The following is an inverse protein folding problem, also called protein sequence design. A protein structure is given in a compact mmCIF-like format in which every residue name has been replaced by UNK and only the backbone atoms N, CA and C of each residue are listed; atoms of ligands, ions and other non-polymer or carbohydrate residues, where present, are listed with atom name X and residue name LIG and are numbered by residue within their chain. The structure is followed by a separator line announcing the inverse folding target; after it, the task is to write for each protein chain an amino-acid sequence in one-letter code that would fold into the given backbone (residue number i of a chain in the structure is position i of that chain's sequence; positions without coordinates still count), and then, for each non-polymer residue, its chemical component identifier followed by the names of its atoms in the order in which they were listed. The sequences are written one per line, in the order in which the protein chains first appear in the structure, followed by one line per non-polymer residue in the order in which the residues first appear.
data_IF_347549446351
#
_entry.id   IF_347549446351
#
_cell.length_a   1.000
_cell.length_b   1.000
_cell.length_c   1.000
_cell.angle_alpha   90.00
_cell.angle_beta   90.00
_cell.angle_gamma   90.00
#
_symmetry.space_group_name_H-M   'P 1'
#
loop_
_entity.id
_entity.type
_entity.pdbx_description
1 polymer ?
#
# COMPACT_ATOMS: atom_id res chain seq x y z
N UNK A 1 -2.79 -25.17 39.64
CA UNK A 1 -1.93 -24.92 38.48
C UNK A 1 -2.49 -24.59 37.69
N UNK A 2 -1.73 -23.60 36.70
CA UNK A 2 -1.71 -22.69 36.43
C UNK A 2 -2.65 -23.03 34.85
N UNK A 3 -3.69 -22.95 33.98
CA UNK A 3 -4.17 -23.29 33.24
C UNK A 3 -3.40 -22.85 31.72
N UNK A 4 -2.98 -21.52 32.25
CA UNK A 4 -2.30 -21.10 30.55
C UNK A 4 -0.86 -21.96 30.18
N UNK A 5 -0.23 -22.10 31.51
CA UNK A 5 0.89 -22.63 31.37
C UNK A 5 0.85 -24.06 30.67
N UNK A 6 -0.32 -24.67 31.55
CA UNK A 6 -0.88 -26.30 30.70
C UNK A 6 -0.97 -26.14 28.90
N UNK A 7 -2.18 -25.24 28.93
CA UNK A 7 -2.33 -24.74 27.51
C UNK A 7 -1.17 -24.34 26.34
N UNK A 8 -0.06 -23.86 27.12
CA UNK A 8 1.05 -23.19 26.31
C UNK A 8 2.07 -24.12 26.12
N UNK A 9 2.20 -24.85 27.19
CA UNK A 9 3.00 -26.38 27.32
C UNK A 9 2.59 -27.57 26.15
N UNK A 10 0.91 -27.79 26.12
CA UNK A 10 0.55 -28.35 25.12
C UNK A 10 0.38 -28.09 23.64
N UNK A 11 0.06 -26.72 23.24
CA UNK A 11 0.84 -25.98 22.07
C UNK A 11 2.23 -26.00 21.51
N UNK A 12 3.04 -26.05 22.73
CA UNK A 12 4.65 -26.37 22.50
C UNK A 12 4.67 -28.01 22.14
N UNK A 13 4.40 -28.70 22.86
CA UNK A 13 4.03 -30.03 22.53
C UNK A 13 3.88 -30.55 20.95
N UNK A 14 2.61 -30.03 20.92
CA UNK A 14 1.95 -30.41 19.64
C UNK A 14 2.43 -29.45 18.38
N UNK A 15 3.29 -28.43 18.11
CA UNK A 15 3.94 -28.13 17.14
C UNK A 15 5.38 -28.68 17.29
N UNK A 16 6.61 -29.36 18.56
CA UNK A 16 7.17 -29.63 17.70
C UNK A 16 7.40 -31.21 17.71
N UNK A 17 6.17 -31.60 17.77
CA UNK A 17 6.14 -33.15 18.03
C UNK A 17 6.90 -34.03 19.05
N UNK A 18 7.21 -33.46 19.95
CA UNK A 18 8.46 -34.27 20.59
C UNK A 18 8.15 -32.88 22.26
N UNK A 19 7.97 -34.38 23.30
CA UNK A 19 8.04 -33.62 24.85
C UNK A 19 9.45 -33.17 25.06
N UNK A 20 10.86 -33.80 24.60
CA UNK A 20 11.89 -33.37 24.78
C UNK A 20 12.32 -31.98 24.13
N UNK A 21 11.79 -31.36 22.61
CA UNK A 21 12.28 -30.64 21.99
C UNK A 21 11.54 -29.51 23.00
N UNK A 22 9.75 -29.76 23.10
CA UNK A 22 9.21 -28.73 23.79
C UNK A 22 9.57 -28.43 25.41
N UNK A 23 10.26 -29.14 26.28
CA UNK A 23 10.84 -29.18 27.64
C UNK A 23 12.30 -28.00 27.30
N UNK A 24 13.01 -28.28 26.65
CA UNK A 24 14.23 -27.30 26.04
C UNK A 24 13.76 -25.89 25.48
N UNK A 25 12.61 -26.03 24.05
CA UNK A 25 12.01 -24.37 24.14
C UNK A 25 11.45 -23.56 25.35
N UNK A 26 10.64 -24.44 26.67
CA UNK A 26 10.04 -23.62 27.41
C UNK A 26 10.83 -23.76 28.65
N UNK A 27 11.87 -24.01 28.77
CA UNK A 27 13.49 -24.12 29.78
C UNK A 27 12.62 -24.83 30.84
N UNK A 28 12.10 -26.08 30.86
CA UNK A 28 11.72 -27.17 31.26
C UNK A 28 12.37 -28.06 31.82
N UNK A 29 11.70 -29.19 32.70
CA UNK A 29 11.64 -30.79 32.39
C UNK A 29 10.84 -31.85 32.18
N UNK A 30 11.29 -32.58 30.94
CA UNK A 30 10.76 -33.33 30.41
C UNK A 30 9.25 -33.43 31.05
N UNK A 31 9.39 -34.05 32.13
CA UNK A 31 8.58 -35.08 32.77
C UNK A 31 7.79 -34.06 33.57
N UNK A 32 8.19 -32.74 34.15
CA UNK A 32 7.03 -31.37 34.11
C UNK A 32 6.14 -31.06 32.75
N UNK A 33 6.87 -31.06 31.31
CA UNK A 33 6.01 -31.03 30.10
C UNK A 33 5.01 -32.04 30.24
N UNK A 34 5.53 -33.26 30.37
CA UNK A 34 4.44 -34.29 30.65
C UNK A 34 3.38 -34.38 31.33
N UNK A 35 3.91 -33.80 32.88
CA UNK A 35 2.71 -33.67 33.85
C UNK A 35 1.64 -32.52 33.33
N UNK A 36 2.37 -31.37 32.55
CA UNK A 36 1.39 -29.88 32.13
C UNK A 36 0.12 -30.77 31.30
N UNK A 37 0.40 -31.30 30.76
CA UNK A 37 -0.03 -31.83 29.09
C UNK A 37 -1.26 -32.79 29.92
N UNK A 38 -0.51 -33.89 30.66
CA UNK A 38 -1.70 -34.97 32.08
C UNK A 38 -2.73 -34.19 31.88
N UNK A 39 -2.42 -33.11 33.15
CA UNK A 39 -3.15 -32.69 34.11
C UNK A 39 -4.22 -31.59 32.81
N UNK A 40 -3.91 -31.04 31.88
CA UNK A 40 -4.84 -30.66 30.65
C UNK A 40 -5.73 -32.00 30.54
N UNK A 41 -5.25 -32.79 29.88
CA UNK A 41 -6.32 -34.02 29.76
C UNK A 41 -6.54 -34.65 30.49
N UNK A 42 -6.39 -34.70 31.85
CA UNK A 42 -7.57 -35.15 32.90
C UNK A 42 -8.15 -33.91 32.83
N UNK A 43 -8.55 -32.99 33.19
CA UNK A 43 -9.33 -31.75 33.37
C UNK A 43 -10.25 -31.82 32.45
N UNK A 44 -9.82 -31.81 30.60
CA UNK A 44 -10.69 -32.34 29.65
C UNK A 44 -11.73 -33.26 29.47
N UNK A 45 -10.84 -33.97 30.29
CA UNK A 45 -12.21 -35.72 30.43
C UNK A 45 -11.53 -36.38 28.90
N UNK A 46 -10.59 -36.23 28.38
CA UNK A 46 -10.28 -36.69 26.72
C UNK A 46 -8.53 -36.26 26.88
N UNK A 47 -8.27 -37.42 26.08
CA UNK A 47 -6.74 -37.16 25.25
C UNK A 47 -6.18 -36.45 24.14
N UNK A 48 -5.63 -35.61 24.08
CA UNK A 48 -5.37 -34.55 22.64
C UNK A 48 -4.12 -35.22 22.60
N UNK A 49 -2.98 -35.95 22.61
CA UNK A 49 -2.25 -36.43 22.01
C UNK A 49 -2.35 -38.35 22.42
N UNK A 50 -1.94 -38.77 20.82
CA UNK A 50 -1.53 -39.99 20.79
C UNK A 50 -0.12 -40.49 21.27
N UNK A 51 0.29 -41.16 21.87
CA UNK A 51 1.93 -41.53 22.47
C UNK A 51 2.07 -43.19 22.21
N UNK A 52 2.72 -43.47 21.26
CA UNK A 52 3.31 -44.11 20.92
C UNK A 52 4.75 -44.56 21.23
N UNK A 53 5.57 -45.56 21.40
CA UNK A 53 6.66 -45.57 21.79
C UNK A 53 7.81 -44.66 20.57
N UNK A 54 6.88 -44.72 19.31
CA UNK A 54 7.68 -44.47 18.03
C UNK A 54 7.30 -42.96 17.85
N UNK A 55 5.97 -42.54 17.58
CA UNK A 55 5.33 -41.42 17.33
C UNK A 55 4.43 -40.85 18.41
N UNK A 56 4.40 -39.03 18.05
CA UNK A 56 3.24 -38.13 18.72
C UNK A 56 2.80 -38.11 17.34
N UNK A 57 1.37 -37.79 17.77
CA UNK A 57 0.36 -37.34 17.02
C UNK A 57 -0.70 -37.15 17.49
N UNK A 58 -1.59 -35.66 17.35
CA UNK A 58 -2.85 -35.69 18.06
C UNK A 58 -3.92 -36.61 17.03
N UNK A 59 -4.91 -36.25 18.44
CA UNK A 59 -6.42 -37.30 18.20
C UNK A 59 -7.27 -35.77 17.73
N UNK A 60 -8.27 -36.03 17.27
CA UNK A 60 -9.46 -34.97 16.40
C UNK A 60 -9.52 -34.12 17.41
N UNK A 61 -10.06 -34.03 18.70
CA UNK A 61 -10.20 -33.47 20.07
C UNK A 61 -8.89 -32.48 20.72
N UNK A 62 -7.52 -32.69 20.33
CA UNK A 62 -6.07 -32.32 20.16
C UNK A 62 -6.02 -31.62 18.80
N UNK A 63 -6.68 -31.77 17.67
CA UNK A 63 -6.39 -30.67 16.61
C UNK A 63 -7.61 -29.53 16.80
N UNK A 64 -8.74 -29.35 17.33
CA UNK A 64 -9.48 -28.67 17.65
C UNK A 64 -8.95 -27.69 18.72
N UNK A 65 -8.70 -28.37 20.10
CA UNK A 65 -7.99 -27.83 20.90
C UNK A 65 -6.75 -27.06 20.48
N UNK A 66 -5.78 -27.46 20.20
CA UNK A 66 -4.79 -26.28 19.94
C UNK A 66 -5.16 -25.33 18.34
N UNK A 67 -6.17 -25.48 17.67
CA UNK A 67 -6.49 -24.40 17.50
C UNK A 67 -7.48 -23.58 18.28
N UNK A 68 -8.06 -23.85 19.07
CA UNK A 68 -8.60 -22.99 20.24
C UNK A 68 -7.48 -22.38 21.01
N UNK A 69 -6.75 -23.08 21.09
CA UNK A 69 -5.54 -22.61 22.15
C UNK A 69 -4.64 -21.06 21.37
N UNK A 70 -4.39 -21.87 20.03
CA UNK A 70 -3.22 -20.73 19.28
C UNK A 70 -4.42 -19.38 18.54
N UNK A 71 -5.65 -19.68 18.71
CA UNK A 71 -6.48 -18.35 18.31
C UNK A 71 -6.56 -17.73 19.97
N UNK A 72 -7.00 -18.47 20.93
CA UNK A 72 -6.56 -17.38 22.11
C UNK A 72 -5.69 -16.46 22.82
N UNK A 73 -4.75 -17.54 21.75
CA UNK A 73 -2.96 -16.43 22.52
C UNK A 73 -2.83 -15.70 21.94
N UNK A 74 -3.33 -15.48 20.44
CA UNK A 74 -3.22 -14.27 19.38
C UNK A 74 -4.22 -13.25 20.08
N UNK A 75 -5.58 -13.57 20.48
CA UNK A 75 -6.57 -13.06 21.23
C UNK A 75 -5.96 -11.88 22.35
N UNK A 76 -5.40 -12.43 23.53
CA UNK A 76 -4.60 -12.23 24.34
C UNK A 76 -3.68 -11.40 24.34
N UNK A 77 -2.64 -11.68 22.99
CA UNK A 77 -1.25 -10.84 22.57
C UNK A 77 -2.16 -9.36 22.55
N UNK A 78 -3.08 -9.92 21.37
CA UNK A 78 -3.57 -8.69 20.54
C UNK A 78 -4.20 -7.61 21.72
N UNK A 79 -4.81 -7.84 22.70
CA UNK A 79 -5.31 -6.74 24.02
C UNK A 79 -4.66 -6.32 24.66
N UNK A 80 -3.37 -7.51 24.78
CA UNK A 80 -2.25 -6.63 25.88
C UNK A 80 -1.16 -5.57 25.17
N UNK A 81 -1.48 -6.14 23.49
CA UNK A 81 -0.65 -4.90 23.17
C UNK A 81 -1.98 -3.52 22.90
N UNK A 82 -3.31 -3.75 22.50
CA UNK A 82 -4.14 -2.80 22.20
C UNK A 82 -4.38 -1.86 24.01
N UNK A 83 -3.67 -2.65 24.99
CA UNK A 83 -3.98 -1.68 26.00
C UNK A 83 -2.09 -0.80 26.14
N UNK A 84 -1.37 -1.97 25.71
CA UNK A 84 0.14 -1.12 26.06
C UNK A 84 0.27 0.13 24.38
N UNK A 85 -0.44 -0.49 23.95
CA UNK A 85 -0.78 0.57 22.66
C UNK A 85 -1.91 1.73 23.06
N UNK A 86 -2.74 1.98 24.26
CA UNK A 86 -3.38 3.21 24.46
C UNK A 86 -2.83 4.24 23.87
N UNK A 87 -3.00 4.79 23.22
CA UNK A 87 -3.11 6.21 22.59
C UNK A 87 -1.61 6.99 22.83
N UNK A 88 -0.40 6.69 22.58
CA UNK A 88 0.89 7.29 23.37
C UNK A 88 0.78 7.74 21.86
N UNK A 89 1.27 9.01 21.72
CA UNK A 89 0.85 10.31 20.28
C UNK A 89 2.29 9.23 19.55
N UNK A 90 1.90 9.16 18.98
CA UNK A 90 3.45 9.00 17.65
C UNK A 90 4.28 9.60 17.86
N UNK A 91 5.12 8.93 17.88
CA UNK A 91 6.85 9.81 18.10
C UNK A 91 8.27 9.05 17.07
N UNK A 92 9.19 9.29 16.93
CA UNK A 92 10.26 9.37 16.37
C UNK A 92 10.07 9.83 15.13
N UNK A 93 10.99 8.90 13.93
CA UNK A 93 11.56 9.48 12.74
C UNK A 93 10.72 8.48 11.61
N UNK A 94 9.56 9.16 11.02
CA UNK A 94 8.81 8.77 9.62
C UNK A 94 10.03 8.98 8.76
N UNK A 95 10.16 7.96 7.78
CA UNK A 95 10.47 8.23 6.38
C UNK A 95 10.10 7.78 5.75
N UNK A 96 9.76 8.95 4.48
CA UNK A 96 8.61 8.48 3.11
C UNK A 96 9.03 8.86 2.10
N UNK A 97 8.93 7.82 1.31
CA UNK A 97 9.01 8.25 -0.46
C UNK A 97 8.01 8.17 -0.98
N UNK A 98 7.85 8.99 -1.78
CA UNK A 98 6.69 9.71 -2.71
C UNK A 98 7.05 9.97 -4.17
N UNK A 99 5.93 10.29 -4.88
CA UNK A 99 6.31 10.79 -6.51
C UNK A 99 6.26 12.17 -6.49
N UNK A 100 7.32 12.65 -7.30
CA UNK A 100 7.99 14.03 -7.20
C UNK A 100 6.54 15.03 -6.71
N UNK A 101 6.04 14.66 -8.12
CA UNK A 101 5.16 16.10 -8.36
C UNK A 101 3.63 15.78 -7.32
N UNK A 102 3.44 14.62 -7.41
CA UNK A 102 2.32 14.39 -5.96
C UNK A 102 3.08 14.89 -4.45
N UNK A 103 4.35 14.93 -4.18
CA UNK A 103 5.30 14.84 -3.05
C UNK A 103 5.16 16.75 -3.01
N UNK A 104 5.06 16.94 -3.93
CA UNK A 104 5.92 18.74 -4.04
C UNK A 104 4.53 19.50 -3.56
N UNK A 105 3.40 19.53 -4.89
CA UNK A 105 2.29 19.83 -4.76
C UNK A 105 0.96 19.62 -3.65
N UNK A 106 1.27 17.83 -3.18
CA UNK A 106 0.03 17.91 -2.16
C UNK A 106 0.45 17.35 -0.85
N UNK A 107 1.40 16.55 -1.09
CA UNK A 107 1.59 15.78 0.13
C UNK A 107 2.65 16.37 1.31
N UNK A 108 3.45 17.23 0.84
CA UNK A 108 4.55 18.34 1.68
C UNK A 108 3.16 18.97 2.39
N UNK A 109 1.83 19.52 1.97
CA UNK A 109 0.79 19.86 3.00
C UNK A 109 0.11 19.31 3.38
N UNK A 110 -0.02 17.66 3.46
CA UNK A 110 -0.22 17.30 4.20
C UNK A 110 0.42 16.50 5.63
N UNK A 111 1.71 16.70 5.21
CA UNK A 111 3.11 16.37 5.95
C UNK A 111 3.04 17.74 6.93
N UNK A 112 2.96 18.63 7.12
CA UNK A 112 3.07 19.98 7.48
C UNK A 112 1.71 20.23 8.29
N UNK A 113 0.60 19.67 7.83
CA UNK A 113 -0.53 19.63 9.25
C UNK A 113 -0.34 18.51 9.48
N UNK A 114 0.37 17.22 9.42
CA UNK A 114 0.49 16.01 10.43
C UNK A 114 1.51 15.87 11.32
N UNK A 115 2.61 17.39 10.64
CA UNK A 115 3.61 17.78 11.72
C UNK A 115 2.88 18.22 12.95
N UNK A 116 2.64 19.49 12.45
CA UNK A 116 1.39 20.36 13.66
C UNK A 116 0.45 19.54 14.49
N UNK A 117 -0.32 18.32 14.11
CA UNK A 117 -0.78 17.40 15.08
C UNK A 117 -0.09 16.77 15.77
N UNK A 118 1.03 16.35 15.77
CA UNK A 118 2.06 15.15 16.01
C UNK A 118 3.62 15.81 16.15
N UNK A 119 3.70 16.89 17.08
CA UNK A 119 4.91 17.35 17.29
C UNK A 119 6.17 16.39 17.97
N UNK A 120 5.73 15.74 18.48
CA UNK A 120 6.71 14.30 18.53
C UNK A 120 7.10 13.60 17.70
N UNK A 121 6.77 13.57 16.38
CA UNK A 121 7.50 13.41 14.74
C UNK A 121 7.93 14.07 14.09
N UNK A 122 9.34 13.13 13.71
CA UNK A 122 10.09 13.81 12.61
C UNK A 122 9.82 13.21 11.76
N UNK A 123 9.13 14.07 10.41
CA UNK A 123 8.99 13.41 9.12
C UNK A 123 9.94 13.75 7.79
N UNK A 124 10.37 12.91 7.46
CA UNK A 124 11.40 12.58 6.22
C UNK A 124 10.65 12.13 5.06
N UNK A 125 10.84 13.30 4.03
CA UNK A 125 10.85 13.08 3.18
C UNK A 125 11.18 13.02 1.34
N UNK A 126 11.28 12.01 0.83
CA UNK A 126 11.98 11.74 0.08
C UNK A 126 11.44 11.66 -1.32
N UNK A 127 11.60 12.84 -2.43
CA UNK A 127 10.63 12.57 -4.10
C UNK A 127 11.30 12.38 -5.10
N UNK A 128 10.74 10.58 -4.88
CA UNK A 128 11.12 10.28 -6.48
C UNK A 128 10.28 9.28 -7.43
N UNK A 129 10.18 8.96 -8.54
CA UNK A 129 9.90 8.48 -9.48
C UNK A 129 10.13 7.04 -9.66
N UNK A 130 10.53 6.34 -9.14
CA UNK A 130 11.48 5.26 -9.31
C UNK A 130 10.78 3.98 -8.44
N UNK A 131 10.26 2.47 -8.96
CA UNK A 131 9.88 1.41 -8.78
C UNK A 131 10.62 1.03 -7.42
N UNK A 132 10.13 0.86 -5.96
CA UNK A 132 10.40 0.64 -5.10
C UNK A 132 11.11 -1.25 -4.72
N UNK A 133 11.92 -1.62 -4.11
CA UNK A 133 11.77 -3.29 -3.47
C UNK A 133 11.94 -2.90 -2.42
N UNK A 134 11.77 -4.40 -1.56
CA UNK A 134 11.47 -4.54 -0.46
C UNK A 134 13.24 -4.39 0.08
N UNK A 135 14.20 -4.55 -0.69
CA UNK A 135 15.48 -3.79 -0.29
C UNK A 135 15.56 -2.49 0.02
N UNK A 136 15.26 -1.77 -0.71
CA UNK A 136 15.08 -0.28 -0.13
C UNK A 136 14.74 0.26 0.77
N UNK A 137 13.84 -0.40 1.30
CA UNK A 137 13.03 -0.14 2.79
C UNK A 137 14.28 -0.73 3.83
N UNK A 138 15.09 -1.74 3.83
CA UNK A 138 16.30 -2.07 4.61
C UNK A 138 17.63 -1.24 4.20
N UNK A 139 17.87 -1.13 2.68
CA UNK A 139 18.80 -0.36 2.65
C UNK A 139 19.26 1.06 2.89
N UNK A 140 17.57 1.94 2.45
CA UNK A 140 17.35 3.16 2.40
C UNK A 140 16.75 3.86 3.82
N UNK A 141 16.24 3.03 4.68
CA UNK A 141 15.18 3.03 6.01
C UNK A 141 14.07 3.58 5.90
N UNK A 142 13.40 3.24 4.52
CA UNK A 142 12.21 3.94 4.60
C UNK A 142 10.93 3.18 5.44
N UNK A 143 10.72 3.82 5.92
CA UNK A 143 8.97 3.03 6.66
C UNK A 143 7.75 2.96 5.61
N UNK A 144 7.59 3.86 4.85
CA UNK A 144 6.80 3.81 3.95
C UNK A 144 6.99 4.88 2.73
N UNK A 145 6.06 3.74 1.73
CA UNK A 145 6.48 4.51 0.43
C UNK A 145 5.06 4.75 -0.63
N UNK A 146 5.02 6.10 -1.08
CA UNK A 146 3.46 6.05 -1.96
C UNK A 146 4.09 5.51 -3.37
N UNK A 147 3.26 5.37 -4.34
CA UNK A 147 3.44 4.98 -5.24
C UNK A 147 2.30 4.70 -6.49
N UNK A 148 2.30 5.48 -7.51
CA UNK A 148 0.84 5.06 -8.59
C UNK A 148 0.76 3.60 -9.19
N UNK A 149 1.23 2.70 -8.48
CA UNK A 149 1.67 1.11 -9.38
C UNK A 149 1.17 0.47 -8.35
N UNK A 150 0.77 -0.39 -8.09
CA UNK A 150 0.79 -1.53 -7.00
C UNK A 150 1.55 -2.53 -7.31
N UNK A 151 2.46 -2.71 -6.40
CA UNK A 151 3.66 -3.40 -5.87
C UNK A 151 2.95 -4.83 -5.95
N UNK A 152 3.87 -6.13 -6.61
CA UNK A 152 3.71 -7.52 -6.97
C UNK A 152 4.16 -8.20 -6.14
N UNK A 153 5.59 -7.73 -5.15
CA UNK A 153 6.08 -8.18 -4.38
C UNK A 153 5.22 -8.89 -2.72
N UNK A 154 5.05 -10.32 -2.48
CA UNK A 154 4.25 -10.40 -1.55
C UNK A 154 4.60 -10.49 -0.23
N UNK A 155 6.33 -9.78 -0.25
CA UNK A 155 6.64 -9.48 0.96
C UNK A 155 6.69 -8.01 1.48
N UNK A 156 5.84 -7.20 0.61
CA UNK A 156 5.04 -5.87 0.73
C UNK A 156 3.76 -5.77 1.18
N UNK A 157 3.20 -5.10 2.49
CA UNK A 157 2.12 -4.73 2.78
C UNK A 157 1.75 -3.24 1.72
N UNK A 158 0.32 -3.73 0.98
CA UNK A 158 0.01 -2.14 0.61
C UNK A 158 -1.29 -1.54 1.01
N UNK A 159 -1.72 -0.04 1.54
CA UNK A 159 -3.15 -0.26 1.59
C UNK A 159 -3.45 0.75 0.69
N UNK A 160 -4.46 1.21 -0.34
CA UNK A 160 -4.82 2.24 -1.09
C UNK A 160 -5.16 3.25 -0.66
N UNK A 161 -4.87 4.25 -1.00
CA UNK A 161 -5.39 5.99 -0.02
C UNK A 161 -6.44 6.68 -0.89
N UNK A 162 -5.81 6.63 -2.37
CA UNK A 162 -7.13 7.41 -3.47
C UNK A 162 -6.78 6.84 -4.68
N UNK A 163 -7.50 7.32 -5.27
CA UNK A 163 -7.83 6.98 -7.03
C UNK A 163 -7.35 7.88 -7.93
N UNK A 164 -6.23 8.37 -8.19
CA UNK A 164 -5.82 9.85 -8.91
C UNK A 164 -6.59 9.57 -10.53
N UNK A 165 -7.17 10.80 -10.71
CA UNK A 165 -7.42 11.05 -12.52
C UNK A 165 -6.24 11.60 -13.48
N UNK A 166 -6.20 11.21 -14.22
CA UNK A 166 -5.52 11.25 -15.56
C UNK A 166 -6.41 12.38 -16.68
N UNK A 167 -5.53 13.24 -17.53
CA UNK A 167 -6.29 13.89 -18.11
C UNK A 167 -5.15 14.23 -19.61
N UNK A 168 -5.56 13.78 -20.78
CA UNK A 168 -4.76 14.29 -21.93
C UNK A 168 -5.50 15.86 -22.30
N UNK A 169 -4.18 16.72 -22.64
CA UNK A 169 -4.25 17.93 -22.59
C UNK A 169 -3.20 19.00 -23.56
N UNK A 170 -3.93 20.26 -24.22
CA UNK A 170 -2.72 20.92 -24.64
C UNK A 170 -3.07 22.20 -24.86
N UNK A 171 -1.70 23.12 -25.02
CA UNK A 171 -2.13 24.30 -25.20
C UNK A 171 -3.07 24.91 -26.03
N UNK A 172 -4.10 25.58 -26.32
CA UNK A 172 -4.97 26.60 -27.41
C UNK A 172 -3.90 26.43 -28.44
N UNK A 173 -2.80 27.38 -28.14
CA UNK A 173 -1.69 27.44 -29.22
C UNK A 173 -1.46 26.35 -30.20
N UNK A 174 -1.40 25.26 -29.26
CA UNK A 174 -0.77 23.49 -30.29
C UNK A 174 -2.41 23.27 -30.66
N UNK A 175 -3.13 23.58 -30.25
CA UNK A 175 -4.55 23.09 -30.90
C UNK A 175 -5.02 23.78 -32.00
N UNK A 176 -4.52 25.07 -31.97
CA UNK A 176 -4.79 26.46 -33.10
C UNK A 176 -3.97 25.78 -34.41
N UNK A 177 -2.58 25.47 -34.37
CA UNK A 177 -1.76 25.08 -35.38
C UNK A 177 -2.11 23.24 -35.79
N UNK A 178 -2.37 22.53 -34.69
CA UNK A 178 -2.11 21.24 -35.27
C UNK A 178 -3.89 20.28 -35.63
N UNK A 179 -4.73 21.29 -34.61
CA UNK A 179 -6.07 21.01 -35.04
C UNK A 179 -6.58 19.73 -33.45
N UNK A 180 -7.65 20.42 -33.55
CA UNK A 180 -7.96 18.79 -31.93
C UNK A 180 -7.92 17.57 -32.72
N UNK A 181 -7.60 16.83 -31.33
CA UNK A 181 -7.82 15.22 -32.53
C UNK A 181 -8.95 14.90 -31.70
N UNK A 182 -9.81 14.07 -32.63
CA UNK A 182 -11.32 13.12 -32.36
C UNK A 182 -10.99 12.03 -31.85
N UNK A 183 -9.88 11.17 -31.88
CA UNK A 183 -9.76 9.83 -31.89
C UNK A 183 -8.31 9.85 -31.29
N UNK A 184 -8.42 8.66 -30.27
CA UNK A 184 -6.87 8.13 -29.96
C UNK A 184 -5.58 7.74 -31.06
N UNK A 185 -6.67 7.54 -31.99
CA UNK A 185 -5.82 7.14 -33.14
C UNK A 185 -4.88 8.65 -33.85
N UNK A 186 -5.36 9.38 -33.99
CA UNK A 186 -5.16 11.04 -34.39
C UNK A 186 -3.86 11.32 -33.46
N UNK A 187 -3.31 10.84 -32.20
CA UNK A 187 -2.51 11.48 -31.28
C UNK A 187 -1.06 10.62 -31.98
N UNK A 188 -1.10 9.41 -32.89
CA UNK A 188 0.38 8.94 -33.61
C UNK A 188 0.59 9.57 -34.57
N UNK A 189 0.06 10.82 -35.31
CA UNK A 189 0.71 11.47 -36.20
C UNK A 189 0.89 13.33 -35.46
N UNK A 190 0.97 13.27 -33.77
CA UNK A 190 1.46 14.24 -33.26
C UNK A 190 1.99 14.58 -32.12
N UNK A 191 2.49 15.32 -32.30
CA UNK A 191 3.48 15.41 -30.97
C UNK A 191 2.93 15.22 -29.67
N UNK A 192 3.04 14.60 -28.72
CA UNK A 192 3.22 13.65 -27.62
C UNK A 192 4.50 13.90 -26.73
N UNK A 193 4.11 13.94 -25.54
CA UNK A 193 5.03 14.66 -24.39
C UNK A 193 4.92 13.12 -23.63
N UNK A 194 6.08 12.35 -23.48
CA UNK A 194 6.55 11.19 -23.04
C UNK A 194 6.45 11.33 -21.67
N UNK A 195 5.65 10.25 -21.02
CA UNK A 195 6.11 10.76 -19.02
C UNK A 195 6.59 9.13 -18.84
N UNK A 196 8.51 9.41 -18.96
CA UNK A 196 8.78 7.79 -19.09
C UNK A 196 8.27 6.86 -18.08
N UNK A 197 8.08 7.19 -16.32
CA UNK A 197 7.40 5.94 -15.46
C UNK A 197 6.02 5.95 -15.41
N UNK A 198 5.15 6.97 -16.04
CA UNK A 198 3.75 6.88 -15.46
C UNK A 198 3.15 5.59 -16.60
N UNK A 199 3.69 4.78 -17.57
CA UNK A 199 2.94 3.94 -18.38
C UNK A 199 4.17 2.70 -18.20
N UNK A 200 3.90 1.35 -17.92
CA UNK A 200 4.84 0.29 -18.54
C UNK A 200 5.18 0.58 -19.87
N UNK A 201 4.46 1.02 -20.45
CA UNK A 201 5.39 1.82 -22.10
C UNK A 201 4.39 3.32 -22.05
N UNK A 202 5.91 4.49 -22.53
CA UNK A 202 5.35 5.79 -22.08
C UNK A 202 4.67 5.79 -24.02
N UNK A 203 5.18 5.19 -24.60
CA UNK A 203 4.59 5.35 -25.67
C UNK A 203 3.41 4.86 -26.19
N UNK A 204 2.58 4.41 -25.45
CA UNK A 204 1.15 3.33 -25.44
C UNK A 204 0.34 3.92 -24.59
N UNK A 205 -0.96 4.84 -24.53
CA UNK A 205 -1.62 5.72 -23.88
C UNK A 205 -3.50 5.27 -23.98
N UNK A 206 -3.34 3.99 -23.05
CA UNK A 206 -4.49 3.24 -23.03
C UNK A 206 -5.86 4.28 -22.77
N UNK A 207 -6.78 4.20 -23.51
CA UNK A 207 -8.22 4.68 -23.12
C UNK A 207 -9.35 3.95 -22.60
N UNK A 208 -10.50 4.41 -22.53
CA UNK A 208 -11.69 3.46 -22.53
C UNK A 208 -12.56 4.30 -23.33
N UNK A 209 -13.22 3.77 -24.77
CA UNK A 209 -14.06 4.54 -25.39
C UNK A 209 -15.28 4.32 -25.73
N UNK A 210 -16.52 4.66 -26.43
CA UNK A 210 -17.59 3.86 -26.37
C UNK A 210 -17.91 2.72 -27.05
N UNK A 211 -16.61 2.62 -27.84
CA UNK A 211 -16.44 1.17 -28.29
C UNK A 211 -15.63 0.04 -27.72
N UNK A 212 -14.99 0.38 -26.26
CA UNK A 212 -14.28 -0.39 -25.56
C UNK A 212 -12.88 -0.15 -25.31
N UNK A 213 -11.88 -0.72 -25.07
CA UNK A 213 -10.75 -0.52 -24.89
C UNK A 213 -9.80 -0.24 -26.22
N UNK A 214 -9.04 0.75 -25.94
CA UNK A 214 -8.25 1.87 -27.12
C UNK A 214 -7.08 1.92 -26.66
N UNK A 215 -5.70 1.71 -27.65
CA UNK A 215 -4.59 1.87 -26.96
C UNK A 215 -4.25 2.74 -27.98
N UNK A 216 -4.10 4.25 -28.01
CA UNK A 216 -2.81 4.94 -28.83
C UNK A 216 -1.62 4.98 -28.76
N UNK A 217 -0.97 4.73 -30.16
CA UNK A 217 0.21 4.46 -30.18
C UNK A 217 1.08 5.80 -30.27
N UNK A 218 1.66 6.91 -29.17
CA UNK A 218 2.32 8.08 -29.02
C UNK A 218 3.48 8.16 -29.51
N UNK A 219 4.22 9.32 -30.06
CA UNK A 219 5.68 9.80 -30.33
C UNK A 219 5.76 11.09 -30.00
N UNK A 220 7.02 11.56 -29.94
CA UNK A 220 7.39 12.81 -29.56
C UNK A 220 9.05 13.15 -29.30
N UNK A 221 9.67 14.77 -29.15
CA UNK A 221 10.76 15.00 -29.00
C UNK A 221 11.02 15.93 -27.05
N UNK A 222 10.19 15.12 -26.73
CA UNK A 222 10.62 15.10 -25.63
C UNK A 222 9.78 14.12 -24.18
N UNK A 223 10.52 13.60 -23.56
CA UNK A 223 10.39 12.42 -22.18
C UNK A 223 11.18 13.32 -21.16
N UNK A 224 9.89 12.73 -20.15
CA UNK A 224 10.48 13.47 -19.05
C UNK A 224 10.39 12.36 -17.90
N UNK A 225 10.31 12.02 -16.82
CA UNK A 225 10.05 11.67 -15.44
C UNK A 225 9.86 12.70 -14.46
N UNK A 226 9.48 14.01 -14.94
CA UNK A 226 8.90 14.84 -14.31
C UNK A 226 7.02 15.36 -14.86
N UNK A 227 6.24 14.77 -14.31
CA UNK A 227 4.98 15.57 -14.62
C UNK A 227 4.80 17.33 -14.44
N UNK A 228 5.74 17.80 -13.89
CA UNK A 228 5.65 19.42 -13.99
C UNK A 228 6.71 19.58 -14.95
N UNK A 229 7.56 18.76 -15.60
CA UNK A 229 8.31 19.43 -16.85
C UNK A 229 7.32 19.43 -17.76
N UNK A 230 6.82 17.88 -17.66
CA UNK A 230 5.73 18.20 -18.81
C UNK A 230 4.75 18.69 -18.89
N UNK A 231 4.22 19.23 -17.96
CA UNK A 231 2.89 20.72 -17.87
C UNK A 231 4.17 21.58 -18.38
N UNK A 232 4.76 21.91 -18.39
CA UNK A 232 5.58 23.08 -18.61
C UNK A 232 5.93 22.88 -20.05
N UNK A 233 6.02 21.75 -20.64
CA UNK A 233 6.08 21.62 -21.80
C UNK A 233 4.83 21.87 -23.03
N UNK A 234 3.75 21.17 -22.25
CA UNK A 234 2.52 21.21 -22.41
C UNK A 234 1.78 23.16 -22.35
N UNK A 235 2.07 23.74 -21.64
CA UNK A 235 2.21 25.07 -21.02
C UNK A 235 2.46 26.01 -22.52
N UNK A 236 4.10 25.69 -23.07
CA UNK A 236 4.48 25.94 -23.84
C UNK A 236 4.02 25.66 -25.33
N UNK A 237 2.93 25.02 -25.55
CA UNK A 237 2.56 24.60 -27.10
C UNK A 237 3.77 23.47 -27.28
N UNK A 238 4.64 22.47 -26.72
CA UNK A 238 5.21 21.88 -27.37
C UNK A 238 4.93 20.17 -27.80
N UNK A 239 4.03 19.96 -27.13
CA UNK A 239 3.15 18.78 -27.41
C UNK A 239 2.01 18.34 -26.67
N UNK A 240 1.17 17.13 -27.01
CA UNK A 240 0.00 16.93 -26.13
C UNK A 240 0.62 16.02 -25.28
N UNK A 241 0.12 16.14 -23.39
CA UNK A 241 0.59 15.48 -22.66
C UNK A 241 -0.43 14.87 -22.00
N UNK A 242 -0.44 13.56 -21.57
CA UNK A 242 -1.61 12.69 -20.54
C UNK A 242 -0.54 12.77 -19.03
N UNK A 243 -1.43 13.79 -18.53
CA UNK A 243 -0.95 13.81 -17.09
C UNK A 243 -2.20 13.68 -15.98
N UNK A 244 -1.53 13.43 -14.59
CA UNK A 244 -2.34 13.66 -13.66
C UNK A 244 -3.71 14.75 -13.57
N UNK A 245 -4.70 14.66 -13.43
CA UNK A 245 -5.31 15.92 -12.94
C UNK A 245 -4.74 17.13 -12.26
N UNK A 246 -4.39 16.47 -10.94
CA UNK A 246 -4.25 17.50 -9.87
C UNK A 246 -2.78 18.68 -10.16
N UNK A 247 -1.73 17.73 -11.25
CA UNK A 247 -0.78 18.33 -11.91
C UNK A 247 -1.28 19.84 -12.78
N UNK A 248 -2.39 19.87 -13.18
CA UNK A 248 -2.74 20.60 -14.23
C UNK A 248 -3.99 21.50 -14.24
N UNK A 249 -4.74 21.31 -12.78
CA UNK A 249 -6.30 21.66 -12.24
C UNK A 249 -6.13 22.61 -12.83
N UNK A 250 -5.77 23.94 -12.09
CA UNK A 250 -5.34 25.34 -12.30
C UNK A 250 -5.73 25.88 -13.88
N UNK A 251 -4.58 24.86 -14.56
CA UNK A 251 -4.93 24.98 -15.72
C UNK A 251 -5.85 24.79 -16.98
N UNK A 252 -6.39 23.97 -16.59
CA UNK A 252 -7.15 23.47 -17.09
C UNK A 252 -8.48 24.69 -16.96
N UNK A 253 -8.59 25.20 -15.89
CA UNK A 253 -9.80 25.82 -15.00
C UNK A 253 -9.19 27.38 -15.27
N UNK A 254 -8.05 27.71 -15.65
CA UNK A 254 -7.97 28.76 -16.62
C UNK A 254 -7.79 28.71 -17.82
N UNK A 255 -7.96 27.69 -18.82
CA UNK A 255 -7.95 27.63 -19.57
C UNK A 255 -6.75 27.67 -20.12
N UNK A 256 -5.49 27.96 -19.88
CA UNK A 256 -3.82 27.70 -20.20
C UNK A 256 -3.83 26.41 -20.76
N UNK A 257 -4.31 25.15 -20.13
CA UNK A 257 -4.49 23.88 -21.36
C UNK A 257 -5.78 23.56 -21.11
N UNK A 258 -6.47 22.82 -22.27
CA UNK A 258 -8.01 22.31 -22.74
C UNK A 258 -7.43 21.16 -22.27
N UNK A 259 -8.61 20.33 -21.99
CA UNK A 259 -8.60 19.05 -22.03
C UNK A 259 -8.99 18.39 -23.60
N UNK A 260 -8.44 16.89 -23.68
CA UNK A 260 -8.84 16.59 -25.36
C UNK A 260 -9.08 15.37 -25.20
N UNK A 261 -10.10 14.95 -26.16
CA UNK A 261 -10.80 13.77 -26.13
C UNK A 261 -11.91 13.34 -24.90
N UNK A 262 -12.67 14.15 -24.97
CA UNK A 262 -13.90 13.97 -23.96
C UNK A 262 -14.54 12.47 -23.91
N UNK A 263 -14.33 12.11 -24.71
CA UNK A 263 -15.71 10.93 -25.02
C UNK A 263 -14.64 9.28 -24.59
N UNK A 264 -13.59 9.47 -24.18
CA UNK A 264 -12.45 8.41 -23.95
C UNK A 264 -11.23 8.99 -22.76
N UNK A 265 -11.74 8.15 -21.55
CA UNK A 265 -11.54 7.83 -20.36
C UNK A 265 -10.05 7.18 -20.14
N UNK A 266 -8.90 7.55 -19.35
CA UNK A 266 -7.93 6.92 -19.16
C UNK A 266 -8.37 6.71 -17.56
N UNK A 267 -7.87 5.60 -17.47
CA UNK A 267 -8.19 4.62 -16.09
C UNK A 267 -7.53 5.51 -15.17
N UNK A 268 -8.25 5.65 -13.60
CA UNK A 268 -7.80 6.84 -12.77
C UNK A 268 -6.93 5.52 -12.06
N UNK A 269 -5.54 5.99 -11.82
CA UNK A 269 -4.26 5.39 -10.92
C UNK A 269 -4.64 5.19 -9.74
N UNK A 270 -4.23 4.12 -8.69
CA UNK A 270 -4.57 4.13 -7.23
C UNK A 270 -3.09 5.16 -6.78
N UNK A 271 -3.47 5.70 -5.70
CA UNK A 271 -2.56 5.90 -5.02
C UNK A 271 -1.93 4.93 -3.70
N UNK A 272 -1.40 4.15 -3.34
CA UNK A 272 -1.14 3.51 -2.75
C UNK A 272 0.16 3.38 -1.77
N UNK A 273 -0.19 3.74 -0.16
CA UNK A 273 0.84 3.55 0.54
C UNK A 273 1.36 1.78 0.67
N UNK A 274 2.62 1.74 0.61
CA UNK A 274 3.45 0.25 0.37
C UNK A 274 4.35 0.03 1.62
N UNK A 275 4.78 -0.59 2.29
CA UNK A 275 5.19 -0.91 3.38
C UNK A 275 5.75 -2.57 3.81
N UNK A 276 7.17 -2.85 4.45
CA UNK A 276 7.69 -4.02 4.71
C UNK A 276 6.65 -4.93 5.29
N UNK A 277 5.50 -6.35 4.93
CA UNK A 277 5.35 -6.90 5.58
C UNK A 277 5.74 -7.75 6.88
N UNK A 278 4.88 -6.96 7.95
CA UNK A 278 5.44 -7.55 9.45
C UNK A 278 4.36 -8.29 10.10
N UNK A 279 5.02 -8.65 11.44
CA UNK A 279 3.29 -9.23 11.97
C UNK A 279 2.46 -7.81 12.78
N UNK A 280 3.05 -6.91 12.58
CA UNK A 280 2.09 -5.60 12.82
C UNK A 280 2.95 -4.36 12.02
N UNK A 281 2.00 -3.29 11.17
CA UNK A 281 2.02 -1.98 11.00
C UNK A 281 2.74 -1.02 12.15
N UNK A 282 4.07 -0.56 12.24
CA UNK A 282 4.32 0.56 12.81
C UNK A 282 3.48 1.40 13.38
N UNK A 283 2.86 1.79 14.71
CA UNK A 283 2.05 2.84 14.89
C UNK A 283 2.06 4.15 14.11
N UNK A 284 3.34 4.37 14.29
CA UNK A 284 3.54 5.73 13.52
C UNK A 284 3.54 6.04 11.77
N UNK A 285 3.52 4.29 11.47
CA UNK A 285 2.88 4.39 9.55
C UNK A 285 1.42 4.33 9.93
N UNK A 286 0.63 3.59 10.56
CA UNK A 286 -0.82 3.49 10.55
C UNK A 286 -1.58 4.68 10.79
N UNK A 287 -1.01 5.73 11.41
CA UNK A 287 -1.42 6.50 11.74
C UNK A 287 -1.01 7.89 10.59
N UNK A 288 -0.10 7.91 10.45
CA UNK A 288 0.08 8.86 9.18
C UNK A 288 -0.85 8.12 7.52
N UNK A 289 -0.38 7.08 7.61
CA UNK A 289 -1.73 6.33 6.88
C UNK A 289 -3.38 6.81 6.90
N UNK A 290 -3.53 6.87 7.36
CA UNK A 290 -4.80 6.95 8.24
C UNK A 290 -5.17 8.40 8.14
N UNK A 291 -4.35 9.35 8.60
CA UNK A 291 -3.97 10.86 8.80
C UNK A 291 -4.14 11.10 7.40
N UNK A 292 -3.56 10.82 6.08
CA UNK A 292 -3.15 10.99 4.87
C UNK A 292 -4.87 10.79 3.92
N UNK A 293 -5.06 9.31 4.44
CA UNK A 293 -6.33 9.48 3.77
C UNK A 293 -7.58 10.08 4.24
N UNK A 294 -7.85 10.32 5.12
CA UNK A 294 -8.70 11.67 5.43
C UNK A 294 -8.20 13.13 5.17
N UNK A 295 -7.05 13.01 5.14
CA UNK A 295 -6.90 14.47 4.78
C UNK A 295 -6.80 14.19 3.14
N UNK A 296 -6.91 13.38 2.37
CA UNK A 296 -7.04 13.53 0.99
C UNK A 296 -8.70 13.61 0.57
N UNK A 297 -9.20 12.98 1.56
CA UNK A 297 -10.86 12.83 1.45
C UNK A 297 -11.64 13.85 1.71
N UNK A 298 -10.70 14.77 2.47
CA UNK A 298 -11.43 16.33 3.09
C UNK A 298 -10.99 17.18 1.53
N UNK A 299 -10.59 16.62 0.60
CA UNK A 299 -9.90 17.67 -0.70
C UNK A 299 -10.56 17.01 -1.49
N UNK A 300 -10.82 15.89 -1.95
CA UNK A 300 -11.33 14.98 -2.67
C UNK A 300 -11.53 15.82 -4.65
N UNK A 301 -12.68 16.99 -4.20
CA UNK A 301 -13.31 17.97 -5.74
C UNK A 301 -11.71 17.84 -6.34
N UNK A 302 -10.47 18.09 -5.57
CA UNK A 302 -9.28 18.74 -6.36
C UNK A 302 -8.16 18.24 -6.38
N UNK A 303 -8.46 16.44 -6.22
CA UNK A 303 -7.26 15.55 -6.27
C UNK A 303 -7.63 13.91 -6.98
N UNK A 304 -9.05 13.81 -6.57
CA UNK A 304 -9.28 12.30 -7.17
C UNK A 304 -10.26 12.26 -8.22
N UNK A 305 -11.13 11.33 -8.40
CA UNK A 305 -11.66 10.61 -8.75
C UNK A 305 -12.79 10.24 -7.39
N UNK A 306 -14.23 10.31 -7.26
CA UNK A 306 -14.87 9.75 -6.46
C UNK A 306 -15.37 8.43 -6.15
N UNK A 307 -14.38 7.45 -6.74
CA UNK A 307 -14.47 6.00 -6.71
C UNK A 307 -13.05 5.17 -6.93
N UNK A 308 -12.76 4.51 -5.85
CA UNK A 308 -11.45 3.52 -6.21
C UNK A 308 -12.09 2.09 -7.01
N UNK A 309 -11.11 1.74 -7.78
CA UNK A 309 -11.38 1.05 -8.63
C UNK A 309 -11.98 -0.10 -7.99
N UNK A 310 -13.03 -1.09 -8.09
CA UNK A 310 -13.44 -2.19 -7.53
C UNK A 310 -13.06 -3.57 -7.10
N UNK A 311 -11.67 -3.34 -7.83
CA UNK A 311 -10.83 -4.67 -7.16
C UNK A 311 -9.78 -3.97 -6.08
N UNK A 312 -9.68 -2.64 -5.70
CA UNK A 312 -9.10 -2.45 -4.59
C UNK A 312 -9.86 -1.71 -3.50
N UNK A 313 -11.19 -2.66 -3.40
CA UNK A 313 -12.24 -1.90 -2.12
C UNK A 313 -11.44 -2.79 -0.71
N UNK A 314 -10.80 -2.29 0.15
CA UNK A 314 -11.16 -3.18 1.44
C UNK A 314 -12.41 -3.82 1.59
N UNK A 315 -11.43 -5.70 1.97
CA UNK A 315 -12.90 -6.49 2.28
C UNK A 315 -12.96 -6.12 3.91
#
# INVERSE_FOLDING_TARGET
MDRFRSMETFVRVARSGSFTIAADQLGLSRALVSRHVGNLEERLGVRLLNRTTRSLSLTDEGRSYLEFCEKLFRDIEGQERAILLAPSEPAGTLRIAAPKSFGALHLSDAIIAFARAHPRMHVQLVLENVAFKIADFGKRGFDLVLQFTPSRNASLKQQPIAAMDWVVCASPALIAREGRPSSPADLSSRPCLLHETALPNDRQWPFEGPQGRVIAKVGGSFTSNSALALRKAALAGLGIALLPRYVVIDDLASGHLMPLLPRYKVAARPLVAVFPRAPEVPHKVQVFIDFLSQWISSREANLTSSRLPSALRPL
#
